data_IF_020846242850
#
_entry.id   IF_020846242850
#
_cell.length_a   1.000
_cell.length_b   1.000
_cell.length_c   1.000
_cell.angle_alpha   90.00
_cell.angle_beta   90.00
_cell.angle_gamma   90.00
#
_symmetry.space_group_name_H-M   'P 1'
#
loop_
_entity.id
_entity.type
_entity.pdbx_description
1 polymer ?
#
# COMPACT_ATOMS: atom_id res chain seq x y z
N UNK A 1 -3.49 18.43 -8.41
CA UNK A 1 -4.60 17.63 -9.16
C UNK A 1 -4.80 17.96 -10.21
N UNK A 2 -4.74 17.38 -11.44
CA UNK A 2 -5.72 17.87 -12.55
C UNK A 2 -6.33 16.76 -12.74
N UNK A 3 -7.84 17.23 -12.43
CA UNK A 3 -9.33 16.22 -12.63
C UNK A 3 -9.68 16.35 -13.96
N UNK A 4 -9.63 16.81 -15.43
CA UNK A 4 -9.94 17.24 -16.51
C UNK A 4 -11.07 17.50 -16.63
N UNK A 5 -12.49 17.70 -15.69
CA UNK A 5 -13.09 17.99 -15.95
C UNK A 5 -13.85 18.72 -14.33
N UNK A 6 -14.58 19.79 -14.18
CA UNK A 6 -15.24 20.08 -13.23
C UNK A 6 -16.42 19.39 -12.50
N UNK A 7 -16.99 18.57 -13.19
CA UNK A 7 -17.85 17.50 -12.22
C UNK A 7 -16.69 16.66 -11.38
N UNK A 8 -15.78 15.89 -12.09
CA UNK A 8 -14.86 15.41 -11.23
C UNK A 8 -14.25 16.07 -9.91
N UNK A 9 -13.93 17.51 -10.19
CA UNK A 9 -13.45 18.32 -9.01
C UNK A 9 -14.57 18.48 -7.93
N UNK A 10 -15.67 18.92 -8.01
CA UNK A 10 -17.22 19.12 -7.15
C UNK A 10 -16.75 17.58 -6.83
N UNK A 11 -16.95 16.36 -7.31
CA UNK A 11 -16.98 15.09 -6.62
C UNK A 11 -16.08 14.74 -5.64
N UNK A 12 -14.63 15.22 -5.88
CA UNK A 12 -13.86 15.08 -4.86
C UNK A 12 -13.40 16.38 -3.84
N UNK A 13 -14.11 17.46 -4.11
CA UNK A 13 -14.30 18.14 -2.83
C UNK A 13 -15.16 17.97 -1.96
N UNK A 14 -16.53 17.36 -2.42
CA UNK A 14 -18.01 17.10 -2.07
C UNK A 14 -17.33 15.72 -1.12
N UNK A 15 -16.78 14.51 -1.44
CA UNK A 15 -16.38 13.60 -1.22
C UNK A 15 -15.32 13.74 -0.08
N UNK A 16 -14.10 14.76 0.07
CA UNK A 16 -13.46 15.42 0.97
C UNK A 16 -13.96 15.83 2.41
N UNK A 17 -15.42 16.49 2.32
CA UNK A 17 -16.21 17.48 3.05
C UNK A 17 -16.33 16.44 3.85
N UNK A 18 -17.41 15.36 3.20
CA UNK A 18 -17.82 14.10 3.77
C UNK A 18 -17.59 12.97 5.04
N UNK A 19 -15.82 13.10 3.99
CA UNK A 19 -15.00 11.42 4.71
C UNK A 19 -14.91 12.09 5.76
N UNK A 20 -15.26 11.09 7.08
CA UNK A 20 -14.38 11.48 7.95
C UNK A 20 -13.79 9.81 8.75
N UNK A 21 -13.41 9.49 9.85
CA UNK A 21 -12.94 8.43 10.19
C UNK A 21 -13.30 7.00 9.43
N UNK A 22 -12.56 6.75 8.68
CA UNK A 22 -12.56 5.15 8.11
C UNK A 22 -12.08 4.30 8.74
N UNK A 23 -13.08 2.85 8.80
CA UNK A 23 -12.51 1.18 9.30
C UNK A 23 -10.97 1.17 8.58
N UNK A 24 -9.97 1.28 8.67
CA UNK A 24 -9.00 0.55 7.90
C UNK A 24 -8.77 -1.21 7.97
N UNK A 25 -9.50 -1.94 9.31
CA UNK A 25 -9.21 -3.27 10.10
C UNK A 25 -10.41 -4.10 9.54
N UNK A 26 -10.31 -5.51 9.55
CA UNK A 26 -10.78 -6.43 9.26
C UNK A 26 -10.26 -7.40 9.97
N UNK A 27 -11.70 -8.72 10.62
CA UNK A 27 -11.00 -9.58 11.54
C UNK A 27 -10.83 -11.00 9.94
N UNK A 28 -11.47 -10.65 9.11
CA UNK A 28 -11.58 -12.17 8.47
C UNK A 28 -11.03 -11.70 6.72
N UNK A 29 -10.83 -12.42 6.01
CA UNK A 29 -10.19 -12.38 4.41
C UNK A 29 -8.65 -12.66 4.56
N UNK A 30 -8.38 -12.28 3.16
CA UNK A 30 -6.85 -12.10 2.79
C UNK A 30 -6.43 -10.93 2.96
N UNK A 31 -4.99 -11.09 3.57
CA UNK A 31 -4.81 -9.25 3.39
C UNK A 31 -3.34 -9.38 3.70
N UNK A 32 -2.70 -8.03 4.55
CA UNK A 32 -1.46 -7.65 4.92
C UNK A 32 -2.28 -7.55 6.50
N UNK A 33 -1.17 -8.65 7.87
CA UNK A 33 -1.63 -8.42 9.29
C UNK A 33 -0.74 -7.07 9.75
N UNK A 34 -1.58 -6.07 10.57
CA UNK A 34 -1.29 -4.95 11.20
C UNK A 34 -0.20 -5.44 12.26
N UNK A 35 1.20 -4.85 11.92
CA UNK A 35 2.50 -4.93 12.47
C UNK A 35 2.54 -4.89 14.08
N UNK A 36 1.76 -4.02 14.67
CA UNK A 36 1.37 -3.81 16.18
C UNK A 36 -0.01 -4.97 16.87
N UNK A 37 -0.93 -5.48 15.88
CA UNK A 37 -1.80 -6.17 16.65
C UNK A 37 -2.43 -6.99 15.32
N UNK A 38 -1.93 -8.32 15.21
CA UNK A 38 -2.23 -9.48 14.14
C UNK A 38 -3.04 -9.82 13.91
N UNK A 39 -3.97 -9.96 15.54
CA UNK A 39 -5.43 -9.80 14.77
C UNK A 39 -6.43 -9.35 13.92
N UNK A 40 -6.06 -8.60 13.29
CA UNK A 40 -6.36 -7.55 12.11
C UNK A 40 -5.92 -7.75 11.22
N UNK A 41 -6.20 -7.66 10.13
CA UNK A 41 -5.95 -7.54 8.70
C UNK A 41 -6.33 -5.91 8.35
N UNK A 42 -5.14 -5.38 7.56
CA UNK A 42 -5.67 -4.25 6.94
C UNK A 42 -6.82 -4.44 5.57
N UNK A 43 -7.91 -3.71 5.74
CA UNK A 43 -9.07 -4.17 4.43
C UNK A 43 -8.35 -2.82 3.22
N UNK A 44 -8.94 -4.08 1.86
CA UNK A 44 -8.67 -3.70 0.99
C UNK A 44 -8.15 -2.08 -0.21
N UNK A 45 -9.04 -1.38 0.59
CA UNK A 45 -9.10 0.50 0.10
C UNK A 45 -7.88 1.15 0.82
N UNK A 46 -7.19 0.38 2.21
CA UNK A 46 -6.76 1.08 2.88
C UNK A 46 -5.33 0.76 2.36
N UNK A 47 -5.03 -0.80 2.15
CA UNK A 47 -3.41 -1.07 1.54
C UNK A 47 -3.10 -0.48 0.06
N UNK A 48 -3.86 -0.05 -0.40
CA UNK A 48 -4.43 0.49 -1.84
C UNK A 48 -4.09 1.77 -2.14
N UNK A 49 -3.41 2.64 -1.35
CA UNK A 49 -3.57 4.02 -1.34
C UNK A 49 -2.13 4.43 -1.95
N UNK A 50 -0.79 3.57 -1.66
CA UNK A 50 0.38 4.23 -1.92
C UNK A 50 0.89 2.94 -3.25
N UNK A 51 0.69 2.12 -3.07
CA UNK A 51 1.59 0.71 -4.14
C UNK A 51 2.18 1.38 -5.25
N UNK A 52 1.60 2.38 -5.46
CA UNK A 52 2.15 3.16 -7.36
C UNK A 52 4.04 3.50 -6.81
N UNK A 53 4.09 3.53 -5.25
CA UNK A 53 5.57 4.27 -5.21
C UNK A 53 6.37 2.69 -5.17
N UNK A 54 5.72 1.58 -4.50
CA UNK A 54 6.18 0.19 -4.75
C UNK A 54 6.73 -0.31 -5.88
N UNK A 55 5.85 -0.20 -7.13
CA UNK A 55 6.19 -0.52 -8.81
C UNK A 55 7.20 0.26 -8.89
N UNK A 56 8.26 1.38 -8.42
CA UNK A 56 9.39 1.81 -8.82
C UNK A 56 10.74 0.92 -8.66
N UNK A 57 10.31 0.06 -7.37
CA UNK A 57 11.14 -0.75 -6.89
C UNK A 57 11.50 -2.24 -7.02
N UNK A 58 9.81 -2.54 -7.33
CA UNK A 58 8.87 -3.92 -7.59
C UNK A 58 10.05 -4.33 -8.23
N UNK A 59 10.43 -4.36 -9.79
CA UNK A 59 11.45 -4.74 -10.22
C UNK A 59 13.18 -5.69 -10.06
N UNK A 60 13.80 -4.77 -8.66
CA UNK A 60 14.60 -5.26 -8.23
C UNK A 60 14.36 -5.88 -6.67
N UNK A 61 12.87 -6.02 -6.80
CA UNK A 61 13.11 -6.73 -5.85
C UNK A 61 12.15 -8.18 -6.18
N UNK A 62 11.75 -8.46 -7.03
CA UNK A 62 10.72 -9.77 -7.40
C UNK A 62 11.47 -10.30 -8.27
N UNK A 63 12.03 -9.83 -9.37
CA UNK A 63 12.71 -9.84 -10.87
C UNK A 63 11.40 -10.71 -11.66
N UNK A 64 10.59 -10.61 -11.77
CA UNK A 64 9.57 -10.75 -12.86
C UNK A 64 8.74 -12.10 -11.36
N UNK A 65 9.27 -12.32 -10.78
CA UNK A 65 8.01 -13.60 -9.78
C UNK A 65 7.68 -12.30 -9.02
N UNK A 66 6.23 -12.98 -9.53
CA UNK A 66 4.96 -12.03 -8.69
C UNK A 66 4.54 -12.30 -7.70
N UNK A 67 4.62 -13.80 -7.16
CA UNK A 67 4.90 -14.29 -5.67
C UNK A 67 6.12 -14.14 -4.80
N UNK A 68 7.11 -13.69 -5.49
CA UNK A 68 8.70 -13.42 -4.39
C UNK A 68 8.81 -14.71 -3.39
N UNK A 69 8.76 -15.83 -4.50
CA UNK A 69 8.63 -17.44 -3.94
C UNK A 69 10.07 -17.67 -4.32
N UNK A 70 11.36 -16.82 -5.15
CA UNK A 70 12.49 -16.99 -5.78
C UNK A 70 13.51 -16.59 -4.76
N UNK A 71 14.23 -17.73 -3.98
CA UNK A 71 14.43 -17.46 -2.71
C UNK A 71 16.11 -16.93 -3.30
N UNK A 72 16.25 -17.16 -4.42
CA UNK A 72 17.69 -16.80 -4.77
C UNK A 72 18.04 -15.19 -5.12
N UNK A 73 17.28 -14.67 -5.05
CA UNK A 73 17.53 -12.95 -4.68
C UNK A 73 18.10 -12.64 -3.34
N UNK A 74 19.08 -11.25 -3.88
CA UNK A 74 20.48 -11.44 -2.74
C UNK A 74 19.77 -10.43 -1.82
N UNK A 75 18.10 -9.95 -1.87
CA UNK A 75 17.49 -9.34 -0.52
C UNK A 75 16.26 -9.82 -0.25
N UNK A 76 16.37 -10.64 0.92
CA UNK A 76 14.99 -10.71 2.02
C UNK A 76 14.64 -10.35 2.06
N UNK A 77 12.97 -10.51 2.24
CA UNK A 77 11.59 -9.49 2.52
C UNK A 77 11.64 -9.35 3.79
N UNK A 78 12.79 -9.87 5.07
CA UNK A 78 12.77 -9.56 6.13
C UNK A 78 14.06 -8.74 6.54
N UNK A 79 14.83 -8.30 5.64
CA UNK A 79 16.01 -7.39 5.57
C UNK A 79 15.18 -5.89 4.97
N UNK A 80 13.72 -5.66 4.66
CA UNK A 80 13.21 -4.16 4.02
C UNK A 80 12.62 -3.99 5.31
N UNK A 81 13.02 -3.64 6.18
CA UNK A 81 13.13 -2.35 7.79
C UNK A 81 12.19 -1.43 7.47
N UNK A 82 11.25 -0.40 8.00
CA UNK A 82 10.81 0.41 8.11
C UNK A 82 12.39 1.71 8.08
N UNK A 83 13.55 1.63 8.54
CA UNK A 83 14.54 2.87 8.12
C UNK A 83 15.02 2.02 6.46
N UNK A 84 14.84 1.14 5.97
CA UNK A 84 15.01 1.01 4.96
C UNK A 84 14.11 1.41 3.67
N UNK A 85 13.11 1.39 4.04
CA UNK A 85 11.69 1.87 3.39
C UNK A 85 11.95 3.75 3.80
N UNK A 86 12.77 4.68 4.32
CA UNK A 86 12.52 5.60 4.81
C UNK A 86 13.43 6.36 4.38
N UNK A 87 14.83 5.64 4.04
CA UNK A 87 15.68 6.13 3.26
C UNK A 87 15.68 5.96 1.32
N UNK A 88 15.04 4.91 1.01
CA UNK A 88 14.37 4.91 -0.18
C UNK A 88 13.39 5.86 -1.09
N UNK A 89 11.93 6.05 0.08
CA UNK A 89 10.73 6.63 -0.37
C UNK A 89 10.45 7.86 -0.16
N UNK A 90 11.07 8.50 1.44
CA UNK A 90 11.08 9.91 2.04
C UNK A 90 12.13 10.49 2.26
#
# INVERSE_FOLDING_TARGET
>A
MNLYSDETRHGFEHTLGWLNRWACSRSYGLGTRIPWDPEFLVESLSDSTIYMAYYTVAHFLHNEDMYGANKTHPIKPEEMTDDVWEFHLL
#
